data_IF_356076212776
#
_entry.id   IF_356076212776
#
_cell.length_a   1.000
_cell.length_b   1.000
_cell.length_c   1.000
_cell.angle_alpha   90.00
_cell.angle_beta   90.00
_cell.angle_gamma   90.00
#
_symmetry.space_group_name_H-M   'P 1'
#
loop_
_entity.id
_entity.type
_entity.pdbx_description
1 polymer ?
#
# COMPACT_ATOMS: atom_id res chain seq x y z
N UNK A 1 4.92 16.13 1.53
CA UNK A 1 5.02 15.71 2.89
C UNK A 1 3.99 15.72 3.97
N UNK A 2 3.19 16.84 3.80
CA UNK A 2 2.23 17.17 4.87
C UNK A 2 1.07 16.61 4.61
N UNK A 3 0.83 15.62 3.26
CA UNK A 3 -0.48 14.83 3.37
C UNK A 3 0.27 14.02 3.61
N UNK A 4 0.91 13.31 4.29
CA UNK A 4 1.67 12.44 4.22
C UNK A 4 1.47 11.94 6.08
N UNK A 5 1.83 13.18 6.79
CA UNK A 5 1.46 12.52 8.05
C UNK A 5 0.12 12.21 8.97
N UNK A 6 -0.68 12.71 8.00
CA UNK A 6 -2.53 12.50 8.36
C UNK A 6 -2.35 11.07 7.98
N UNK A 7 -2.17 10.46 6.88
CA UNK A 7 -2.98 9.38 6.16
C UNK A 7 -1.56 8.40 7.63
N UNK A 8 -1.02 8.63 7.63
CA UNK A 8 -0.02 7.56 8.17
C UNK A 8 -0.57 7.27 10.37
N UNK A 9 -0.95 8.65 10.24
CA UNK A 9 -1.86 9.02 11.50
C UNK A 9 -3.39 7.86 11.70
N UNK A 10 -3.95 8.04 10.61
CA UNK A 10 -5.15 7.42 10.16
C UNK A 10 -4.64 5.84 10.20
N UNK A 11 -3.44 5.31 9.66
CA UNK A 11 -3.22 4.04 9.38
C UNK A 11 -2.70 3.38 11.07
N UNK A 12 -2.44 4.23 11.45
CA UNK A 12 -1.40 3.58 13.02
C UNK A 12 -2.73 3.94 13.52
N UNK A 13 -3.65 4.35 14.00
CA UNK A 13 -4.94 4.40 14.66
C UNK A 13 -6.23 3.60 14.35
N UNK A 14 -6.18 3.35 12.96
CA UNK A 14 -7.07 2.34 12.20
C UNK A 14 -6.17 0.93 12.89
N UNK A 15 -4.79 0.63 12.67
CA UNK A 15 -4.64 -0.13 13.83
C UNK A 15 -4.75 -0.30 14.66
N UNK A 16 -4.65 0.64 15.73
CA UNK A 16 -4.57 0.52 17.31
C UNK A 16 -5.84 0.35 17.68
N UNK A 17 -7.22 0.53 17.06
CA UNK A 17 -8.21 0.85 17.31
C UNK A 17 -8.76 -0.99 17.00
N UNK A 18 -8.32 -1.37 16.00
CA UNK A 18 -8.85 -3.00 15.52
C UNK A 18 -7.88 -3.69 16.41
N UNK A 19 -6.71 -3.66 16.96
CA UNK A 19 -6.02 -4.55 18.25
C UNK A 19 -6.90 -3.97 19.36
N UNK A 20 -7.21 -2.70 19.83
CA UNK A 20 -8.32 -2.92 20.77
C UNK A 20 -9.66 -2.96 21.25
N UNK A 21 -10.22 -3.01 20.09
CA UNK A 21 -11.68 -3.14 19.92
C UNK A 21 -11.72 -4.99 19.39
N UNK A 22 -10.83 -5.62 19.46
CA UNK A 22 -10.42 -7.09 19.17
C UNK A 22 -11.13 -8.17 20.00
N UNK A 23 -12.31 -8.01 20.10
CA UNK A 23 -13.34 -9.22 20.78
C UNK A 23 -14.16 -9.81 20.06
N UNK A 24 -15.18 -9.06 19.02
CA UNK A 24 -15.70 -10.10 17.75
C UNK A 24 -15.01 -9.02 16.18
N UNK A 25 -15.26 -10.17 15.60
CA UNK A 25 -15.25 -9.82 14.04
C UNK A 25 -16.49 -9.25 13.83
N UNK A 26 -16.36 -8.06 13.18
CA UNK A 26 -17.49 -7.31 12.49
C UNK A 26 -17.16 -6.62 11.05
N UNK A 27 -18.23 -6.91 10.26
CA UNK A 27 -18.45 -6.60 8.95
C UNK A 27 -17.24 -5.21 8.57
N UNK A 28 -17.61 -4.12 9.44
CA UNK A 28 -16.58 -2.80 9.97
C UNK A 28 -15.53 -3.26 10.21
N UNK A 29 -15.01 -4.10 10.87
CA UNK A 29 -13.80 -4.61 11.04
C UNK A 29 -12.98 -4.84 9.99
N UNK A 30 -13.39 -5.69 8.92
CA UNK A 30 -13.17 -6.03 7.76
C UNK A 30 -13.05 -5.17 6.51
N UNK A 31 -13.59 -4.16 6.50
CA UNK A 31 -14.07 -3.18 5.44
C UNK A 31 -12.89 -1.94 6.03
N UNK A 32 -12.55 -1.69 7.12
CA UNK A 32 -11.64 -0.78 7.75
C UNK A 32 -10.06 -1.24 7.45
N UNK A 33 -10.22 -2.75 7.42
CA UNK A 33 -8.73 -3.30 7.58
C UNK A 33 -8.19 -3.53 5.81
N UNK A 34 -9.28 -3.63 4.70
CA UNK A 34 -8.93 -3.31 3.45
C UNK A 34 -8.98 -1.76 2.99
N UNK A 35 -9.71 -1.11 3.49
CA UNK A 35 -9.56 0.42 3.71
C UNK A 35 -7.76 0.95 3.92
N UNK A 36 -7.56 0.55 5.08
CA UNK A 36 -6.00 0.62 5.50
C UNK A 36 -5.13 0.23 4.63
N UNK A 37 -5.64 -0.99 3.46
CA UNK A 37 -4.04 -1.53 2.70
C UNK A 37 -4.41 -0.90 1.26
N UNK A 38 -5.30 -0.51 1.22
CA UNK A 38 -5.40 0.39 -0.09
C UNK A 38 -4.68 1.77 0.51
N UNK A 39 -5.16 2.08 1.66
CA UNK A 39 -4.29 3.45 2.22
C UNK A 39 -3.05 3.93 2.13
N UNK A 40 -2.41 1.96 2.18
CA UNK A 40 -1.08 1.86 2.24
C UNK A 40 -0.51 2.23 0.92
N UNK A 41 -1.59 1.70 -0.50
CA UNK A 41 -0.69 1.91 -1.62
C UNK A 41 -0.43 3.20 -1.94
N UNK A 42 -1.81 3.94 -1.95
CA UNK A 42 -1.55 5.14 -1.91
C UNK A 42 -0.85 6.21 -1.54
N UNK A 43 -0.26 5.56 -0.38
CA UNK A 43 0.69 6.45 0.40
C UNK A 43 1.87 6.34 -0.40
N UNK A 44 2.08 5.08 -0.84
CA UNK A 44 3.79 4.43 -1.25
C UNK A 44 3.39 4.94 -3.42
N UNK A 45 2.26 5.57 -3.26
CA UNK A 45 2.09 6.21 -4.95
C UNK A 45 2.36 7.32 -4.94
N UNK A 46 2.43 8.41 -3.95
CA UNK A 46 2.60 9.87 -3.41
C UNK A 46 4.41 10.06 -3.68
N UNK A 47 4.70 8.83 -2.68
CA UNK A 47 5.93 8.99 -2.62
C UNK A 47 6.89 8.75 -3.88
N UNK A 48 6.43 7.31 -4.78
CA UNK A 48 6.90 6.95 -6.20
C UNK A 48 6.38 8.54 -7.14
N UNK A 49 5.75 8.87 -6.97
CA UNK A 49 5.09 10.65 -7.63
C UNK A 49 6.10 11.83 -7.52
N UNK A 50 6.44 11.22 -6.03
CA UNK A 50 7.59 12.92 -5.79
C UNK A 50 8.97 12.26 -6.20
N UNK A 51 8.87 11.00 -5.97
CA UNK A 51 10.29 10.27 -6.48
C UNK A 51 10.66 10.89 -8.07
N UNK A 52 9.84 10.57 -8.78
CA UNK A 52 9.54 10.46 -10.32
C UNK A 52 9.87 11.70 -10.94
N UNK A 53 8.97 12.87 -10.25
CA UNK A 53 9.09 13.88 -10.63
C UNK A 53 10.81 14.85 -9.73
N UNK A 54 11.02 14.43 -8.98
CA UNK A 54 12.30 15.18 -8.40
C UNK A 54 13.34 14.22 -9.72
N UNK A 55 13.33 13.12 -9.49
CA UNK A 55 14.66 12.58 -11.22
C UNK A 55 13.34 11.40 -11.78
N UNK A 56 13.14 12.26 -13.06
CA UNK A 56 12.47 11.27 -14.30
C UNK A 56 13.07 10.00 -14.68
N UNK A 57 14.22 9.70 -14.18
CA UNK A 57 14.64 8.44 -14.35
C UNK A 57 14.44 7.67 -13.13
N UNK A 58 13.99 7.99 -12.34
CA UNK A 58 13.50 6.64 -11.25
C UNK A 58 12.92 5.77 -11.58
N UNK A 59 12.36 5.67 -12.69
CA UNK A 59 10.77 4.90 -12.96
C UNK A 59 11.51 4.59 -14.68
N UNK A 60 11.42 3.41 -14.85
CA UNK A 60 11.36 3.10 -16.67
C UNK A 60 9.76 2.81 -16.69
N UNK A 61 9.00 3.75 -17.44
CA UNK A 61 7.57 3.78 -17.74
C UNK A 61 7.83 3.14 -19.65
N UNK A 62 6.51 2.77 -20.02
CA UNK A 62 6.05 2.42 -21.32
C UNK A 62 6.63 3.64 -22.27
N UNK A 63 6.77 3.67 -23.39
CA UNK A 63 7.30 4.29 -24.44
C UNK A 63 6.35 5.59 -24.53
N UNK A 64 5.01 5.43 -24.35
CA UNK A 64 3.82 6.19 -25.08
C UNK A 64 3.73 7.27 -23.57
N UNK A 65 4.25 6.69 -22.93
CA UNK A 65 4.45 7.77 -21.22
C UNK A 65 5.68 9.13 -21.28
N UNK A 66 6.46 9.24 -22.51
CA UNK A 66 7.25 10.10 -22.31
C UNK A 66 6.81 11.43 -22.02
N UNK A 67 5.39 11.56 -22.71
CA UNK A 67 4.81 13.11 -23.29
C UNK A 67 3.29 13.33 -22.29
N UNK A 68 3.76 12.43 -21.15
CA UNK A 68 1.78 12.07 -20.19
C UNK A 68 1.82 13.36 -19.15
N UNK A 69 0.61 13.87 -19.16
CA UNK A 69 0.00 14.54 -18.06
C UNK A 69 0.13 14.33 -17.24
N UNK A 70 0.66 15.12 -16.04
CA UNK A 70 0.70 15.11 -14.39
C UNK A 70 -0.21 14.25 -13.52
N UNK A 71 -1.34 14.07 -14.61
CA UNK A 71 -2.65 13.06 -13.85
C UNK A 71 -2.52 11.39 -14.44
N UNK A 72 -1.69 11.47 -15.48
CA UNK A 72 -1.61 10.14 -16.24
C UNK A 72 -0.46 9.83 -15.33
N UNK A 73 0.73 10.55 -15.12
CA UNK A 73 2.03 10.21 -14.22
C UNK A 73 1.16 9.25 -12.53
N UNK A 74 0.08 10.23 -12.18
CA UNK A 74 0.02 9.97 -10.53
C UNK A 74 -0.83 8.23 -11.03
N UNK A 75 -1.44 8.31 -12.15
CA UNK A 75 -2.45 7.23 -12.82
C UNK A 75 -1.16 6.10 -12.51
N UNK A 76 0.09 6.18 -13.41
CA UNK A 76 1.19 5.35 -12.79
C UNK A 76 1.52 4.82 -11.97
N UNK A 77 1.63 5.87 -11.35
CA UNK A 77 2.24 5.72 -9.87
C UNK A 77 1.48 4.87 -8.86
N UNK A 78 0.19 5.30 -9.61
CA UNK A 78 -0.86 4.76 -7.90
C UNK A 78 -0.94 2.93 -9.05
N UNK A 79 -1.28 2.91 -10.33
CA UNK A 79 -0.61 1.57 -10.36
C UNK A 79 0.52 0.52 -9.86
N UNK A 80 1.34 0.97 -10.25
CA UNK A 80 3.19 0.19 -9.98
C UNK A 80 2.34 0.29 -8.58
N UNK A 81 2.20 1.23 -7.47
CA UNK A 81 2.03 0.96 -6.28
C UNK A 81 1.39 -0.55 -5.64
N UNK A 82 -0.23 -0.25 -6.05
CA UNK A 82 -1.05 -1.40 -6.05
C UNK A 82 -0.17 -2.88 -6.47
N UNK A 83 0.15 -2.53 -8.28
CA UNK A 83 1.13 -3.95 -8.46
C UNK A 83 1.96 -4.52 -7.38
N UNK A 84 2.72 -3.91 -7.08
CA UNK A 84 3.94 -4.25 -5.79
C UNK A 84 3.17 -4.23 -4.58
N UNK A 85 2.45 -3.42 -3.99
CA UNK A 85 2.07 -4.17 -2.61
C UNK A 85 0.51 -5.54 -2.99
N UNK A 86 0.48 -5.61 -3.70
CA UNK A 86 -0.25 -7.13 -4.07
C UNK A 86 0.35 -7.86 -4.66
N UNK A 87 1.98 -7.80 -4.76
CA UNK A 87 2.93 -8.79 -5.17
C UNK A 87 2.13 -9.49 -6.81
N UNK A 88 1.83 -8.60 -7.58
CA UNK A 88 2.13 -8.93 -8.96
C UNK A 88 2.81 -8.79 -9.66
N UNK A 89 2.88 -7.64 -9.93
CA UNK A 89 4.49 -7.40 -10.31
C UNK A 89 4.67 -7.48 -12.03
N UNK A 90 3.84 -6.83 -12.77
CA UNK A 90 3.63 -7.05 -14.63
C UNK A 90 5.05 -7.06 -14.81
N UNK A 91 5.86 -5.77 -14.29
CA UNK A 91 7.42 -5.51 -15.23
C UNK A 91 6.71 -4.75 -15.93
N UNK A 92 5.78 -3.86 -16.36
CA UNK A 92 5.21 -2.83 -17.29
C UNK A 92 6.29 -1.54 -16.92
N UNK A 93 5.95 -1.37 -15.19
CA UNK A 93 7.05 -0.61 -14.81
C UNK A 93 7.64 -0.75 -13.93
N UNK A 94 9.00 -0.25 -13.87
CA UNK A 94 10.15 -0.84 -13.12
C UNK A 94 10.59 0.53 -12.47
N UNK A 95 11.06 -0.04 -10.96
CA UNK A 95 12.12 1.05 -10.76
C UNK A 95 13.04 0.77 -11.10
N UNK A 96 14.13 2.39 -11.83
CA UNK A 96 15.31 2.15 -12.69
C UNK A 96 16.42 2.33 -11.22
N UNK A 97 16.28 3.68 -10.33
CA UNK A 97 16.99 3.96 -9.43
C UNK A 97 17.30 3.27 -8.80
N UNK A 98 18.89 3.40 -7.52
CA UNK A 98 18.63 2.36 -6.70
C UNK A 98 17.69 3.19 -5.59
N UNK A 99 17.00 4.11 -5.02
CA UNK A 99 16.50 4.49 -4.27
C UNK A 99 14.93 3.95 -4.21
N UNK A 100 14.33 3.77 -6.04
CA UNK A 100 13.16 3.80 -6.36
C UNK A 100 13.25 1.45 -5.67
N UNK A 101 13.77 1.22 -6.44
CA UNK A 101 14.13 -0.39 -6.09
C UNK A 101 13.94 -0.75 -4.43
N UNK A 102 14.92 -0.11 -4.00
CA UNK A 102 14.78 -0.01 -2.28
C UNK A 102 13.13 0.06 -1.59
N UNK A 103 12.85 1.38 -1.95
CA UNK A 103 11.48 1.88 -1.66
C UNK A 103 10.33 0.71 -2.40
N UNK A 104 10.41 0.26 -3.48
CA UNK A 104 9.60 -0.80 -4.08
C UNK A 104 9.68 -2.37 -3.15
N UNK A 105 10.46 -2.63 -2.72
CA UNK A 105 10.75 -3.61 -2.00
C UNK A 105 10.41 -3.33 -0.35
N UNK A 106 10.99 -2.66 0.13
CA UNK A 106 10.14 -2.16 1.26
C UNK A 106 8.75 -2.35 1.39
N UNK A 107 8.02 -1.85 -0.12
CA UNK A 107 6.50 -1.82 0.37
C UNK A 107 5.94 -3.03 -0.19
N UNK A 108 6.99 -3.98 -0.67
CA UNK A 108 6.14 -5.40 -1.37
C UNK A 108 6.54 -6.32 0.26
N UNK A 109 7.24 -6.25 0.85
CA UNK A 109 7.39 -6.44 2.24
C UNK A 109 6.49 -6.42 3.04
N UNK A 110 6.45 -4.69 3.57
CA UNK A 110 4.93 -4.61 4.42
C UNK A 110 4.11 -4.86 3.75
N UNK A 111 3.27 -4.75 2.40
CA UNK A 111 2.40 -5.37 2.07
C UNK A 111 2.41 -7.12 2.21
N UNK A 112 3.07 -7.63 2.19
CA UNK A 112 3.64 -9.50 2.49
C UNK A 112 2.90 -9.13 4.19
N UNK A 113 3.48 -8.79 4.95
CA UNK A 113 3.40 -8.25 6.60
C UNK A 113 1.83 -8.11 6.76
N UNK A 114 1.66 -7.23 6.31
CA UNK A 114 -0.18 -6.59 6.62
C UNK A 114 -1.21 -7.52 6.45
N UNK A 115 -0.91 -8.48 4.98
CA UNK A 115 -1.80 -9.69 4.64
C UNK A 115 -1.43 -10.76 6.45
N UNK A 116 -0.43 -11.07 5.79
CA UNK A 116 -0.03 -12.20 7.36
C UNK A 116 -0.40 -11.97 8.54
N UNK A 117 -0.14 -10.69 8.96
CA UNK A 117 -0.51 -10.55 9.96
C UNK A 117 -2.24 -10.16 10.05
N UNK A 118 -2.77 -9.55 9.60
CA UNK A 118 -4.55 -9.34 9.28
C UNK A 118 -5.20 -10.82 9.18
N UNK A 119 -4.47 -11.97 8.22
CA UNK A 119 -5.06 -13.67 8.36
C UNK A 119 -4.97 -14.30 9.85
N UNK A 120 -3.99 -13.94 10.37
CA UNK A 120 -3.30 -14.92 11.79
C UNK A 120 -4.46 -13.85 12.83
N UNK A 121 -4.82 -12.40 12.20
CA UNK A 121 -5.61 -12.04 13.27
C UNK A 121 -7.03 -12.70 13.88
N UNK A 122 -7.56 -12.51 12.07
CA UNK A 122 -8.93 -13.04 11.59
C UNK A 122 -9.21 -14.70 12.13
N UNK A 123 -8.30 -15.33 11.95
CA UNK A 123 -8.13 -16.94 12.55
C UNK A 123 -8.46 -17.32 13.56
N UNK A 124 -7.14 -16.30 14.63
CA UNK A 124 -6.89 -16.32 15.88
C UNK A 124 -8.76 -16.15 16.26
N UNK A 125 -9.24 -14.72 15.98
CA UNK A 125 -10.81 -14.22 16.63
C UNK A 125 -11.61 -15.09 16.38
N UNK A 126 -11.43 -16.21 14.85
CA UNK A 126 -12.34 -16.99 14.22
C UNK A 126 -12.43 -18.30 15.67
N UNK A 127 -11.03 -18.86 15.47
CA UNK A 127 -11.39 -19.74 16.25
C UNK A 127 -11.37 -19.95 18.22
N UNK A 128 -11.41 -18.64 18.30
CA UNK A 128 -11.60 -18.27 20.00
C UNK A 128 -13.39 -18.04 20.53
N UNK A 129 -14.21 -18.36 19.38
CA UNK A 129 -15.62 -18.27 19.76
C UNK A 129 -16.04 -18.94 19.65
N UNK A 130 -17.03 -19.66 21.15
CA UNK A 130 -17.20 -20.81 21.80
C UNK A 130 -18.04 -21.19 20.29
N UNK A 131 -17.70 -22.51 20.24
CA UNK A 131 -18.95 -23.52 18.74
C UNK A 131 -20.53 -23.85 20.13
N UNK A 132 -21.54 -22.94 19.11
CA UNK A 132 -22.46 -23.60 19.94
C UNK A 132 -23.33 -24.67 19.33
#
# INVERSE_FOLDING_TARGET
>A
LLTLVPVLAVLASGMLTFVQRGRRLTIDSIFATVAAYLMVALLFAQIYLCLITWNPASFSLPVDAVHRSNNLLLSDMIYFSLVTLATVGYGDVLPATHTARMLAMFQAVAGQFYVAVVVALFVGIYSSQPRE
#
